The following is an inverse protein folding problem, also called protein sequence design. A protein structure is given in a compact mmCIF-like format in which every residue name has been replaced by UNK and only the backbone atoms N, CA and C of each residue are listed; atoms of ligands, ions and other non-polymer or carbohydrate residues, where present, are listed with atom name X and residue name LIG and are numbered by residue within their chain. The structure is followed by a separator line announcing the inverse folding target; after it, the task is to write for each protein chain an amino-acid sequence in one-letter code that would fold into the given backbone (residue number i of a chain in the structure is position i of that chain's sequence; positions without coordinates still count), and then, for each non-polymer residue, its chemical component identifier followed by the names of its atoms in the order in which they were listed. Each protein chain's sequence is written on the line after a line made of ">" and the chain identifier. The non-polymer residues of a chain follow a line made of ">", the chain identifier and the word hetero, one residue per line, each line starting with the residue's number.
data_IF_191825867054
#
_entry.id   IF_191825867054
#
_cell.length_a   1.000
_cell.length_b   1.000
_cell.length_c   1.000
_cell.angle_alpha   90.00
_cell.angle_beta   90.00
_cell.angle_gamma   90.00
#
_symmetry.space_group_name_H-M   'P 1'
#
loop_
_entity.id
_entity.type
_entity.pdbx_description
1 polymer ?
#
# COMPACT_ATOMS: atom_id res chain seq x y z
N UNK A 1 -20.53 19.66 -6.35
CA UNK A 1 -19.23 18.71 -6.91
C UNK A 1 -18.40 18.74 -5.49
N UNK A 2 -18.49 17.50 -4.83
CA UNK A 2 -17.95 17.34 -3.29
C UNK A 2 -16.41 17.81 -3.75
N UNK A 3 -15.65 18.50 -2.93
CA UNK A 3 -14.43 18.72 -2.91
C UNK A 3 -13.52 17.67 -2.06
N UNK A 4 -12.86 17.13 -3.03
CA UNK A 4 -12.13 15.85 -2.58
C UNK A 4 -10.79 16.06 -2.36
N UNK A 5 -10.45 17.27 -3.09
CA UNK A 5 -9.11 17.70 -2.49
C UNK A 5 -8.45 17.19 -0.90
N UNK A 6 -8.72 17.52 0.12
CA UNK A 6 -8.41 16.99 1.64
C UNK A 6 -7.99 15.40 1.21
N UNK A 7 -9.28 14.74 0.77
CA UNK A 7 -9.27 13.09 0.69
C UNK A 7 -7.92 12.42 -0.01
N UNK A 8 -8.01 13.26 -1.51
CA UNK A 8 -6.48 12.79 -2.30
C UNK A 8 -5.14 13.41 -1.07
N UNK A 9 -5.05 14.20 -1.04
CA UNK A 9 -4.04 14.91 -0.09
C UNK A 9 -3.74 13.75 1.19
N UNK A 10 -4.70 13.44 2.03
CA UNK A 10 -4.76 12.37 3.20
C UNK A 10 -3.88 11.24 2.55
N UNK A 11 -4.62 10.50 1.60
CA UNK A 11 -4.17 9.40 0.56
C UNK A 11 -2.58 9.74 -0.04
N UNK A 12 -2.29 10.77 -0.77
CA UNK A 12 -1.06 10.66 -0.79
C UNK A 12 -0.05 11.07 0.22
N UNK A 13 -1.01 11.19 1.34
CA UNK A 13 0.52 11.39 2.58
C UNK A 13 0.46 10.11 3.45
N UNK A 14 -0.56 9.13 2.87
CA UNK A 14 -0.54 7.49 3.52
C UNK A 14 0.47 6.88 2.44
N UNK A 15 0.55 7.52 1.36
CA UNK A 15 1.35 6.25 0.25
C UNK A 15 2.98 6.77 0.53
N UNK A 16 3.30 8.36 0.53
CA UNK A 16 4.42 8.74 1.12
C UNK A 16 4.86 8.18 2.28
N UNK A 17 4.10 7.35 3.32
CA UNK A 17 4.35 6.56 4.69
C UNK A 17 4.66 5.32 4.40
N UNK A 18 4.20 4.92 3.07
CA UNK A 18 3.96 3.26 2.87
C UNK A 18 5.50 3.18 2.36
N UNK A 19 6.11 4.30 1.23
CA UNK A 19 7.23 4.01 0.56
C UNK A 19 8.60 4.40 2.34
N UNK A 20 8.35 5.35 2.51
CA UNK A 20 9.27 5.59 3.87
C UNK A 20 9.52 4.20 4.67
N UNK A 21 7.94 3.90 5.26
CA UNK A 21 8.45 2.55 6.11
C UNK A 21 8.57 1.15 5.30
N UNK A 22 8.16 0.63 4.27
CA UNK A 22 9.09 0.10 3.35
C UNK A 22 10.23 -0.19 3.06
N UNK A 23 10.71 1.38 3.18
CA UNK A 23 12.28 1.65 2.81
C UNK A 23 13.38 1.25 4.18
N UNK A 24 12.92 2.17 5.58
CA UNK A 24 13.32 2.09 6.48
C UNK A 24 12.76 1.06 7.45
N UNK A 25 12.12 -0.33 6.91
CA UNK A 25 12.08 -1.50 7.36
C UNK A 25 11.11 -1.21 8.61
N UNK A 26 10.33 -0.02 8.61
CA UNK A 26 9.21 -0.02 10.12
C UNK A 26 8.30 -0.94 9.55
N UNK A 27 8.09 -2.26 10.32
CA UNK A 27 6.91 -2.93 10.01
C UNK A 27 6.13 -2.97 10.73
N UNK A 28 6.05 -2.45 11.86
CA UNK A 28 5.10 -1.94 12.64
C UNK A 28 3.63 -1.03 12.44
N UNK A 29 4.66 0.13 12.26
CA UNK A 29 4.59 1.52 11.42
C UNK A 29 3.42 0.84 10.24
N UNK A 30 3.83 -0.13 9.04
CA UNK A 30 3.95 0.07 7.78
C UNK A 30 2.26 -0.90 7.95
N UNK A 31 2.25 -1.84 8.73
CA UNK A 31 0.57 -2.33 9.03
C UNK A 31 -0.11 -1.40 9.76
N UNK A 32 -0.30 -0.96 10.49
CA UNK A 32 -1.10 0.53 10.41
C UNK A 32 -1.82 0.96 9.48
N UNK A 33 -0.87 1.23 8.16
CA UNK A 33 -1.54 1.64 6.96
C UNK A 33 -2.79 1.40 6.46
N UNK A 34 -2.90 -0.27 6.53
CA UNK A 34 -3.99 -1.02 5.97
C UNK A 34 -5.35 -1.16 6.63
N UNK A 35 -6.08 -1.64 5.84
CA UNK A 35 -7.29 -1.73 6.49
C UNK A 35 -7.66 -3.07 8.05
N UNK A 36 -8.31 -3.26 8.52
CA UNK A 36 -7.95 -4.44 9.38
C UNK A 36 -8.94 -6.05 8.15
N UNK A 37 -9.25 -5.78 7.53
CA UNK A 37 -9.46 -6.51 6.60
C UNK A 37 -9.29 -6.21 5.20
N UNK A 38 -7.54 -6.10 4.52
CA UNK A 38 -7.51 -5.81 2.94
C UNK A 38 -8.02 -7.13 1.95
N UNK A 39 -8.25 -6.44 0.74
CA UNK A 39 -7.66 -7.47 0.00
C UNK A 39 -6.62 -6.98 -1.10
N UNK A 40 -5.57 -7.44 -1.04
CA UNK A 40 -4.72 -6.96 -1.76
C UNK A 40 -4.38 -8.86 -2.75
N UNK A 41 -4.25 -8.02 -3.88
CA UNK A 41 -3.80 -8.46 -4.81
C UNK A 41 -2.26 -8.20 -5.56
N UNK A 42 -1.96 -9.18 -6.00
CA UNK A 42 -0.47 -9.22 -7.02
C UNK A 42 -1.04 -10.16 -8.77
N UNK A 43 -1.22 -9.36 -9.59
CA UNK A 43 -1.54 -9.86 -10.84
C UNK A 43 -0.46 -9.82 -11.79
N UNK A 44 -0.29 -10.88 -12.84
CA UNK A 44 0.49 -10.74 -13.89
C UNK A 44 -0.35 -9.62 -14.65
N UNK A 45 0.45 -9.94 -16.10
CA UNK A 45 0.37 -9.07 -17.01
C UNK A 45 -0.49 -9.43 -17.70
N UNK A 46 -1.02 -10.80 -17.70
CA UNK A 46 -2.44 -11.37 -18.48
C UNK A 46 -3.73 -11.37 -17.31
N UNK A 47 -3.76 -11.01 -15.83
CA UNK A 47 -4.63 -10.63 -15.50
C UNK A 47 -4.49 -11.86 -14.41
N UNK A 48 -3.76 -12.90 -14.21
CA UNK A 48 -3.57 -14.33 -13.10
C UNK A 48 -3.29 -13.64 -12.20
N UNK A 49 -4.00 -13.84 -11.25
CA UNK A 49 -3.35 -13.45 -9.52
C UNK A 49 -2.34 -14.51 -8.95
N UNK A 50 -1.32 -13.89 -9.08
CA UNK A 50 -0.30 -14.75 -8.33
C UNK A 50 0.06 -14.95 -7.05
N UNK A 51 -0.03 -13.57 -6.51
CA UNK A 51 -0.46 -14.10 -5.08
C UNK A 51 -1.81 -12.89 -4.33
N UNK A 52 -2.52 -13.48 -3.00
CA UNK A 52 -3.04 -13.03 -2.75
C UNK A 52 -3.15 -12.91 -1.06
N UNK A 53 -3.53 -12.12 -0.61
CA UNK A 53 -3.34 -11.55 1.30
C UNK A 53 -4.72 -10.85 1.48
N UNK A 54 -5.32 -11.81 2.60
CA UNK A 54 -6.82 -10.95 3.16
C UNK A 54 -6.17 -10.60 4.89
N UNK A 55 -4.95 -11.05 5.21
CA UNK A 55 -4.22 -10.69 6.57
C UNK A 55 -3.37 -9.54 6.10
N UNK A 56 -3.37 -8.54 7.25
CA UNK A 56 -2.15 -6.98 7.02
C UNK A 56 -1.10 -8.17 7.83
N UNK A 57 -0.98 -8.68 9.24
CA UNK A 57 0.41 -9.49 9.30
C UNK A 57 0.81 -10.61 8.10
N UNK A 58 -0.25 -11.13 7.51
CA UNK A 58 0.71 -12.58 6.50
C UNK A 58 1.17 -11.33 5.49
N UNK A 59 0.51 -10.24 4.83
CA UNK A 59 1.11 -9.26 4.15
C UNK A 59 2.52 -8.67 4.48
N UNK A 60 2.68 -8.37 5.83
CA UNK A 60 3.76 -7.58 6.30
C UNK A 60 4.73 -8.48 6.67
N UNK A 61 4.20 -9.45 7.24
CA UNK A 61 5.35 -11.05 7.45
C UNK A 61 6.01 -11.16 5.87
N UNK A 62 5.24 -11.37 5.00
CA UNK A 62 5.76 -11.55 4.02
C UNK A 62 6.64 -10.12 3.20
N UNK A 63 6.34 -9.39 2.93
CA UNK A 63 6.87 -8.02 1.87
C UNK A 63 8.53 -8.05 3.39
N UNK A 64 8.04 -8.50 4.84
CA UNK A 64 9.73 -8.04 5.44
C UNK A 64 10.86 -9.31 5.08
N UNK A 65 10.09 -10.30 4.38
CA UNK A 65 10.65 -11.76 4.56
C UNK A 65 11.65 -11.52 3.12
N UNK A 66 10.76 -10.97 2.08
CA UNK A 66 10.95 -10.95 0.70
C UNK A 66 12.28 -9.63 0.58
N UNK A 67 12.06 -8.66 1.61
CA UNK A 67 13.30 -7.49 1.40
C UNK A 67 14.09 -8.00 1.89
N UNK A 68 14.39 -9.14 3.47
CA UNK A 68 15.14 -8.63 4.01
C UNK A 68 16.80 -9.28 3.54
N UNK A 69 17.57 -7.97 4.19
CA UNK A 69 18.93 -7.76 3.63
C UNK A 69 18.89 -6.92 2.68
N UNK A 70 17.80 -6.11 1.97
CA UNK A 70 17.73 -5.40 0.76
C UNK A 70 17.63 -3.76 1.38
N UNK A 71 18.52 -2.95 0.51
CA UNK A 71 18.70 -1.72 0.58
C UNK A 71 17.63 -1.00 -0.47
N UNK A 72 16.01 -0.88 -0.01
CA UNK A 72 15.53 -0.32 -1.20
C UNK A 72 15.11 1.16 -0.94
N UNK A 73 14.48 1.56 -2.64
CA UNK A 73 13.82 2.83 -2.29
C UNK A 73 12.49 2.92 -3.44
N UNK A 74 11.13 3.17 -2.79
CA UNK A 74 10.23 3.02 -3.49
C UNK A 74 9.94 4.28 -4.37
N UNK A 75 9.76 4.12 -5.91
CA UNK A 75 9.66 5.51 -6.47
C UNK A 75 8.40 5.45 -6.85
N UNK A 76 7.16 6.18 -6.21
CA UNK A 76 5.86 5.90 -6.26
C UNK A 76 5.48 7.54 -6.95
N UNK A 77 4.79 7.87 -8.53
CA UNK A 77 4.57 8.83 -8.68
C UNK A 77 3.55 9.35 -9.17
N UNK A 78 2.95 10.27 -10.00
CA UNK A 78 1.65 11.09 -9.99
C UNK A 78 0.69 9.74 -10.12
N UNK A 79 -0.44 10.25 -8.82
CA UNK A 79 -1.39 9.34 -8.73
C UNK A 79 -2.66 9.98 -9.69
N UNK A 80 -3.67 8.87 -10.03
CA UNK A 80 -4.77 8.59 -10.68
C UNK A 80 -6.04 8.90 -9.81
N UNK A 81 -6.58 9.69 -9.25
CA UNK A 81 -7.46 9.37 -8.26
C UNK A 81 -8.72 9.93 -8.90
N UNK A 82 -9.84 8.89 -8.99
CA UNK A 82 -11.16 8.73 -8.57
C UNK A 82 -12.28 8.72 -7.42
N UNK A 83 -13.15 9.01 -7.24
CA UNK A 83 -14.14 9.23 -6.05
C UNK A 83 -14.99 7.61 -6.57
N UNK A 84 -14.77 6.76 -6.43
CA UNK A 84 -15.90 5.77 -6.66
C UNK A 84 -17.01 4.97 -5.77
N UNK A 85 -17.20 5.97 -4.30
CA UNK A 85 -18.26 5.65 -3.78
C UNK A 85 -18.37 7.14 -2.78
N UNK A 86 -19.76 7.72 -2.23
CA UNK A 86 -19.67 8.19 -1.25
C UNK A 86 -19.91 7.99 0.12
N UNK A 87 -19.51 9.04 1.19
CA UNK A 87 -19.27 8.61 2.58
C UNK A 87 -20.69 8.16 3.48
#
# INVERSE_FOLDING_TARGET
>A
MQNDTQAFDEIGMRKARYCRYVDTKLWEEFRELFADAPDIRFVDAEGTTIHAFTSVDEFVTRSAGYLEGARTIHQVHNAEMERVADD
#
